data_IF_487761083073
#
_entry.id   IF_487761083073
#
_cell.length_a   1.000
_cell.length_b   1.000
_cell.length_c   1.000
_cell.angle_alpha   90.00
_cell.angle_beta   90.00
_cell.angle_gamma   90.00
#
_symmetry.space_group_name_H-M   'P 1'
#
loop_
_entity.id
_entity.type
_entity.pdbx_description
1 polymer ?
#
# COMPACT_ATOMS: atom_id res chain seq x y z
N UNK A 1 -0.85 -33.74 -7.98
CA UNK A 1 -2.02 -32.53 -8.78
C UNK A 1 -1.64 -31.53 -8.51
N UNK A 2 -0.91 -30.87 -8.12
CA UNK A 2 -0.48 -29.13 -8.16
C UNK A 2 0.00 -28.07 -9.83
N UNK A 3 -0.38 -28.96 -10.81
CA UNK A 3 -0.06 -28.19 -12.06
C UNK A 3 -0.76 -27.90 -12.97
N UNK A 4 -2.81 -27.81 -12.31
CA UNK A 4 -3.26 -28.12 -13.17
C UNK A 4 -3.70 -26.27 -13.24
N UNK A 5 -3.66 -25.66 -12.38
CA UNK A 5 -3.90 -24.01 -12.33
C UNK A 5 -2.46 -22.91 -11.98
N UNK A 6 -1.56 -23.81 -12.53
CA UNK A 6 -0.56 -22.94 -12.58
C UNK A 6 -0.37 -21.95 -13.76
N UNK A 7 -0.51 -22.24 -14.82
CA UNK A 7 -0.92 -21.43 -15.81
C UNK A 7 -1.89 -20.68 -16.18
N UNK A 8 -2.72 -20.72 -15.21
CA UNK A 8 -3.62 -19.85 -15.20
C UNK A 8 -3.31 -18.71 -14.09
N UNK A 9 -2.68 -19.09 -13.17
CA UNK A 9 -2.17 -18.05 -12.19
C UNK A 9 -1.04 -17.34 -12.42
N UNK A 10 -0.43 -17.81 -14.05
CA UNK A 10 1.07 -17.36 -14.16
C UNK A 10 0.64 -16.16 -15.22
N UNK A 11 -1.08 -16.91 -16.18
CA UNK A 11 -0.61 -15.54 -16.60
C UNK A 11 -2.17 -14.61 -15.80
N UNK A 12 -2.69 -14.78 -15.03
CA UNK A 12 -3.19 -13.74 -14.12
C UNK A 12 -1.78 -12.43 -13.90
N UNK A 13 -1.23 -13.30 -13.18
CA UNK A 13 0.09 -12.58 -12.84
C UNK A 13 0.85 -11.69 -13.97
N UNK A 14 0.96 -12.06 -15.08
CA UNK A 14 1.55 -11.62 -16.56
C UNK A 14 0.61 -10.07 -16.73
N UNK A 15 -0.79 -10.08 -16.56
CA UNK A 15 -1.98 -9.27 -16.47
C UNK A 15 -1.47 -8.07 -16.03
N UNK A 16 -0.99 -8.80 -14.48
CA UNK A 16 -0.86 -7.55 -13.28
C UNK A 16 0.04 -7.28 -13.29
N UNK A 17 1.70 -7.59 -14.24
CA UNK A 17 2.76 -7.00 -14.31
C UNK A 17 2.81 -5.97 -15.49
N UNK A 18 1.80 -6.58 -16.67
CA UNK A 18 1.53 -5.51 -17.38
C UNK A 18 0.90 -4.38 -17.45
N UNK A 19 0.32 -4.09 -16.22
CA UNK A 19 -0.76 -2.85 -15.59
C UNK A 19 -2.23 -3.14 -16.11
N UNK A 20 -2.35 -5.15 -16.54
CA UNK A 20 -3.84 -5.02 -17.30
C UNK A 20 -4.88 -5.30 -15.91
N UNK A 21 -4.74 -4.75 -15.33
CA UNK A 21 -5.61 -4.28 -13.68
C UNK A 21 -6.55 -5.00 -13.51
N UNK A 22 -7.83 -5.14 -14.69
CA UNK A 22 -9.11 -5.24 -14.66
C UNK A 22 -9.03 -6.53 -14.85
N UNK A 23 -8.20 -7.00 -16.10
CA UNK A 23 -8.51 -8.77 -16.66
C UNK A 23 -7.58 -9.27 -15.98
N UNK A 24 -6.81 -8.83 -15.22
CA UNK A 24 -5.78 -9.28 -14.22
C UNK A 24 -6.68 -9.57 -13.02
N UNK A 25 -7.38 -8.88 -12.74
CA UNK A 25 -8.67 -9.00 -11.54
C UNK A 25 -9.58 -10.11 -11.60
N UNK A 26 -10.14 -10.30 -13.01
CA UNK A 26 -11.15 -11.46 -13.63
C UNK A 26 -10.69 -12.25 -13.74
N UNK A 27 -9.47 -12.78 -14.11
CA UNK A 27 -8.87 -13.81 -14.40
C UNK A 27 -8.14 -14.41 -12.67
N UNK A 28 -8.18 -13.59 -11.95
CA UNK A 28 -7.81 -13.77 -10.52
C UNK A 28 -9.12 -14.53 -9.73
N UNK A 29 -10.28 -13.47 -10.19
CA UNK A 29 -11.32 -13.85 -9.27
C UNK A 29 -12.24 -15.06 -9.59
N UNK A 30 -12.14 -15.38 -11.48
CA UNK A 30 -12.20 -16.97 -11.85
C UNK A 30 -11.33 -18.08 -11.19
N UNK A 31 -10.56 -17.72 -10.94
CA UNK A 31 -9.30 -18.88 -10.84
C UNK A 31 -9.85 -18.94 -8.82
N UNK A 32 -10.67 -18.20 -8.35
CA UNK A 32 -10.88 -18.41 -6.97
C UNK A 32 -12.10 -19.17 -7.00
N UNK A 33 -13.12 -19.33 -7.85
CA UNK A 33 -14.58 -19.90 -8.33
C UNK A 33 -14.51 -21.39 -8.11
N UNK A 34 -13.20 -21.80 -8.61
CA UNK A 34 -12.86 -23.34 -8.63
C UNK A 34 -12.57 -23.88 -7.18
N UNK A 35 -13.17 -25.03 -7.44
CA UNK A 35 -13.33 -25.78 -6.01
C UNK A 35 -12.15 -26.45 -5.23
N UNK A 36 -11.23 -26.65 -6.40
CA UNK A 36 -10.52 -27.73 -6.35
C UNK A 36 -8.87 -26.74 -6.43
N UNK A 37 -8.83 -25.93 -6.22
CA UNK A 37 -7.99 -24.73 -5.84
C UNK A 37 -6.63 -25.08 -5.13
N UNK A 38 -5.30 -25.53 -5.06
CA UNK A 38 -4.81 -25.70 -4.42
C UNK A 38 -4.11 -24.47 -3.58
N UNK A 39 -4.32 -24.97 -2.14
CA UNK A 39 -3.80 -23.79 -1.26
C UNK A 39 -3.19 -22.76 -1.56
N UNK A 40 -1.35 -23.35 -1.72
CA UNK A 40 -0.60 -22.74 -2.66
C UNK A 40 -1.17 -20.96 -3.66
N UNK A 41 -1.80 -22.09 -3.93
CA UNK A 41 -2.56 -20.55 -5.45
C UNK A 41 -3.46 -19.79 -4.57
N UNK A 42 -4.39 -20.40 -4.30
CA UNK A 42 -5.57 -19.92 -3.85
C UNK A 42 -4.87 -18.56 -2.94
N UNK A 43 -4.11 -18.95 -1.63
CA UNK A 43 -3.46 -17.88 -1.01
C UNK A 43 -2.87 -16.57 -2.20
N UNK A 44 -1.94 -16.90 -2.98
CA UNK A 44 -1.26 -16.11 -3.47
C UNK A 44 -2.02 -15.28 -4.65
N UNK A 45 -3.52 -15.69 -5.03
CA UNK A 45 -4.64 -14.89 -5.57
C UNK A 45 -4.86 -13.98 -4.56
N UNK A 46 -5.28 -14.70 -3.55
CA UNK A 46 -5.66 -13.47 -2.32
C UNK A 46 -5.42 -12.31 -2.24
N UNK A 47 -4.27 -12.47 -2.08
CA UNK A 47 -2.94 -11.37 -1.71
C UNK A 47 -2.51 -10.81 -2.92
N UNK A 48 -2.38 -11.09 -4.09
CA UNK A 48 -2.56 -10.04 -5.36
C UNK A 48 -3.92 -9.10 -5.66
N UNK A 49 -4.34 -9.81 -4.96
CA UNK A 49 -6.08 -9.07 -4.93
C UNK A 49 -6.02 -8.19 -4.08
N UNK A 50 -5.41 -8.15 -2.87
CA UNK A 50 -5.47 -7.06 -1.83
C UNK A 50 -4.41 -6.60 -2.00
N UNK A 51 -3.17 -6.50 -3.24
CA UNK A 51 -2.47 -5.41 -3.17
C UNK A 51 -3.53 -4.38 -4.36
N UNK A 52 -4.15 -5.12 -5.08
CA UNK A 52 -5.25 -4.25 -6.14
C UNK A 52 -6.21 -3.32 -5.53
N UNK A 53 -6.39 -3.59 -4.34
CA UNK A 53 -7.13 -2.72 -3.71
C UNK A 53 -7.23 -1.53 -3.42
N UNK A 54 -7.98 -0.18 -3.89
CA UNK A 54 -7.72 0.79 -3.30
C UNK A 54 -7.85 1.44 -1.69
N UNK A 55 -8.80 0.06 -0.93
CA UNK A 55 -8.80 0.39 0.77
C UNK A 55 -7.92 -0.43 1.55
N UNK A 56 -7.25 0.96 1.86
CA UNK A 56 -5.97 0.15 2.44
C UNK A 56 -6.57 -0.22 3.70
N UNK A 57 -7.43 -0.12 4.44
CA UNK A 57 -7.95 -0.65 5.82
C UNK A 57 -7.65 -2.31 5.50
N UNK A 58 -8.87 -2.07 4.43
CA UNK A 58 -8.99 -3.82 3.85
C UNK A 58 -7.88 -4.24 3.34
N UNK A 59 -6.90 -3.87 2.42
CA UNK A 59 -5.58 -4.28 2.52
C UNK A 59 -4.57 -4.83 3.89
N UNK A 60 -4.42 -4.05 4.73
CA UNK A 60 -3.67 -4.30 5.73
C UNK A 60 -4.72 -5.47 7.01
N UNK A 61 -5.99 -5.70 6.98
CA UNK A 61 -6.43 -6.76 7.61
C UNK A 61 -6.24 -7.90 6.94
N UNK A 62 -6.25 -8.19 5.21
CA UNK A 62 -6.13 -9.03 4.61
C UNK A 62 -4.95 -9.67 4.42
N UNK A 63 -3.77 -8.81 4.89
CA UNK A 63 -2.76 -8.87 5.05
C UNK A 63 -2.02 -9.73 6.49
N UNK A 64 -2.69 -8.98 7.05
CA UNK A 64 -2.81 -10.05 8.51
C UNK A 64 -3.30 -11.41 8.51
N UNK A 65 -4.46 -11.39 7.91
CA UNK A 65 -5.35 -12.76 8.05
C UNK A 65 -4.36 -14.12 7.17
N UNK A 66 -3.62 -12.55 6.29
CA UNK A 66 -2.68 -14.28 5.42
C UNK A 66 -1.55 -14.31 5.52
N UNK A 67 -1.27 -13.67 7.15
CA UNK A 67 0.58 -13.61 7.54
C UNK A 67 -0.39 -14.71 8.32
N UNK A 68 -1.86 -14.55 9.55
CA UNK A 68 -1.58 -15.82 10.47
C UNK A 68 -2.06 -17.17 9.51
N UNK A 69 -2.76 -17.06 8.10
CA UNK A 69 -3.39 -18.35 7.55
C UNK A 69 -0.89 -18.88 7.08
N UNK A 70 -0.15 -18.29 6.70
CA UNK A 70 1.42 -18.67 6.56
C UNK A 70 1.27 -19.46 7.61
N UNK A 71 1.47 -18.79 8.64
CA UNK A 71 1.63 -19.69 10.07
C UNK A 71 0.86 -20.74 10.22
N UNK A 72 0.04 -20.08 10.39
CA UNK A 72 -0.82 -21.59 10.48
C UNK A 72 -0.06 -22.66 9.80
N UNK A 73 -0.18 -22.95 8.46
CA UNK A 73 0.31 -23.54 7.47
C UNK A 73 1.95 -23.88 7.87
N UNK A 74 2.75 -23.01 7.57
CA UNK A 74 4.00 -23.27 7.81
C UNK A 74 4.56 -24.05 9.87
N UNK A 75 3.46 -24.27 10.64
CA UNK A 75 3.06 -24.81 11.88
C UNK A 75 3.24 -26.52 11.31
N UNK A 76 2.24 -26.54 10.59
CA UNK A 76 1.84 -27.68 9.95
C UNK A 76 2.59 -28.64 9.04
N UNK A 77 3.25 -27.75 8.29
CA UNK A 77 4.21 -28.50 7.34
C UNK A 77 5.91 -28.30 8.07
N UNK A 78 6.26 -28.12 9.43
CA UNK A 78 6.94 -27.74 10.42
C UNK A 78 7.93 -28.93 10.25
N UNK A 79 8.10 -30.25 9.97
CA UNK A 79 8.51 -31.22 10.14
C UNK A 79 8.46 -31.99 8.31
N UNK A 80 8.04 -31.35 7.69
CA UNK A 80 8.07 -32.06 6.44
C UNK A 80 8.94 -31.42 5.31
N UNK A 81 9.56 -32.89 4.87
CA UNK A 81 10.68 -32.98 3.98
C UNK A 81 10.49 -32.58 2.77
N UNK A 82 9.18 -32.76 2.56
CA UNK A 82 8.48 -32.58 1.15
C UNK A 82 9.46 -31.46 0.09
N UNK A 83 9.72 -31.71 -0.37
CA UNK A 83 10.81 -30.00 -1.48
C UNK A 83 9.41 -29.12 -1.66
N UNK A 84 8.14 -30.06 -2.11
CA UNK A 84 6.95 -29.08 -2.66
C UNK A 84 6.57 -28.12 -1.69
N UNK A 85 6.15 -28.89 -0.48
CA UNK A 85 5.37 -27.96 0.89
C UNK A 85 6.11 -26.99 1.09
N UNK A 86 8.08 -27.17 1.29
CA UNK A 86 8.98 -26.10 1.20
C UNK A 86 9.31 -24.72 0.13
N UNK A 87 9.16 -25.25 -0.96
CA UNK A 87 8.82 -24.55 -2.47
C UNK A 87 7.11 -23.73 -1.97
N UNK A 88 6.20 -24.53 -1.68
CA UNK A 88 5.11 -23.29 -1.51
C UNK A 88 5.06 -22.24 -0.28
N UNK A 89 5.63 -22.70 0.67
CA UNK A 89 5.63 -21.70 2.05
C UNK A 89 6.49 -20.59 1.56
N UNK A 90 7.55 -20.75 0.76
CA UNK A 90 8.73 -19.87 0.22
C UNK A 90 7.75 -18.60 -0.82
N UNK A 91 6.94 -19.42 -1.55
CA UNK A 91 6.13 -18.38 -2.64
C UNK A 91 4.98 -17.77 -2.11
N UNK A 92 4.63 -18.37 -1.13
CA UNK A 92 3.47 -17.75 -0.69
C UNK A 92 3.69 -16.38 0.49
N UNK A 93 5.26 -16.78 1.35
CA UNK A 93 5.82 -16.14 2.12
C UNK A 93 6.83 -14.13 0.65
N UNK A 94 6.57 -15.19 -0.27
CA UNK A 94 8.04 -13.67 -0.96
C UNK A 94 5.90 -13.07 -1.64
N UNK A 95 5.18 -13.12 -1.76
CA UNK A 95 4.22 -12.35 -1.85
C UNK A 95 3.60 -11.99 -0.93
N UNK A 96 3.92 -12.26 0.64
CA UNK A 96 3.35 -11.65 1.46
C UNK A 96 4.35 -10.53 1.89
N UNK A 97 5.41 -10.77 1.48
CA UNK A 97 6.41 -9.50 1.08
C UNK A 97 6.15 -8.86 0.37
N UNK A 98 5.87 -9.36 -0.87
CA UNK A 98 5.37 -8.14 -1.51
C UNK A 98 4.24 -6.93 -1.50
N UNK A 99 3.44 -7.69 -0.99
CA UNK A 99 2.12 -7.35 -0.33
C UNK A 99 2.52 -6.08 0.70
N UNK A 100 3.71 -6.36 1.50
CA UNK A 100 3.86 -5.41 2.76
C UNK A 100 4.56 -4.50 1.98
N UNK A 101 5.37 -4.43 1.06
CA UNK A 101 6.30 -3.55 0.21
C UNK A 101 5.86 -2.81 -0.47
N UNK A 102 4.67 -2.90 -1.53
CA UNK A 102 3.94 -1.85 -1.81
C UNK A 102 2.90 -1.25 -0.99
N UNK A 103 2.22 -1.69 0.46
CA UNK A 103 1.66 -1.27 0.78
C UNK A 103 2.47 -0.14 2.09
N UNK A 104 3.83 -0.47 1.99
CA UNK A 104 4.86 1.00 2.75
C UNK A 104 5.28 2.07 1.38
N UNK A 105 5.45 1.65 0.27
CA UNK A 105 5.50 2.66 -0.63
C UNK A 105 4.53 3.53 -0.48
N UNK A 106 2.80 3.45 -1.11
CA UNK A 106 1.62 4.05 -0.64
C UNK A 106 1.64 4.66 0.54
N UNK A 107 2.03 3.93 1.96
CA UNK A 107 1.99 4.93 2.91
C UNK A 107 3.07 6.03 3.12
N UNK A 108 4.29 5.68 2.29
CA UNK A 108 5.66 6.98 2.00
C UNK A 108 4.98 7.80 0.58
N UNK A 109 4.52 7.71 0.00
CA UNK A 109 3.84 8.49 -0.86
C UNK A 109 2.98 9.57 -0.72
N UNK A 110 1.74 9.13 0.15
CA UNK A 110 1.05 9.97 0.77
C UNK A 110 1.76 10.63 2.23
N UNK A 111 2.33 10.23 2.59
CA UNK A 111 3.24 11.36 3.60
C UNK A 111 4.02 12.30 2.83
N UNK A 112 4.75 11.91 1.72
CA UNK A 112 5.12 12.71 1.03
C UNK A 112 4.19 13.71 0.15
N UNK A 113 3.06 13.65 0.00
CA UNK A 113 2.23 14.40 -1.11
C UNK A 113 1.36 14.79 0.69
N UNK A 114 1.02 14.73 1.42
CA UNK A 114 0.93 15.22 2.64
C UNK A 114 1.68 16.33 3.54
N UNK A 115 3.20 16.20 2.73
CA UNK A 115 3.92 16.98 3.37
C UNK A 115 4.04 18.44 2.08
N UNK A 116 4.17 18.21 1.06
CA UNK A 116 3.78 19.00 0.23
C UNK A 116 2.26 19.60 -0.01
N UNK A 117 1.64 19.76 0.20
CA UNK A 117 0.13 20.55 0.89
C UNK A 117 0.73 20.69 1.98
N UNK A 118 1.06 20.36 3.12
CA UNK A 118 1.58 21.33 3.58
C UNK A 118 2.79 22.53 3.48
N UNK A 119 3.57 21.91 3.08
CA UNK A 119 4.49 23.10 2.31
C UNK A 119 3.82 24.54 1.58
N UNK A 120 2.59 23.83 0.41
CA UNK A 120 1.66 24.93 -0.22
C UNK A 120 1.03 25.37 0.76
N UNK A 121 0.52 25.37 1.84
CA UNK A 121 -0.29 25.92 2.64
C UNK A 121 0.77 26.69 3.19
N UNK A 122 2.11 26.42 3.34
CA UNK A 122 3.08 27.69 3.85
C UNK A 122 3.33 28.62 3.27
N UNK A 123 3.36 28.18 1.74
CA UNK A 123 4.08 29.26 1.05
C UNK A 123 2.65 30.45 1.00
N UNK A 124 1.88 29.51 1.09
CA UNK A 124 0.24 30.36 0.62
C UNK A 124 0.43 31.68 2.08
N UNK A 125 0.66 31.03 3.04
CA UNK A 125 0.74 32.25 4.13
C UNK A 125 2.20 32.95 3.94
N UNK A 126 2.88 33.01 3.65
CA UNK A 126 4.03 33.46 3.54
C UNK A 126 4.08 34.26 2.54
N UNK A 127 3.34 34.08 1.22
CA UNK A 127 2.91 34.81 0.46
C UNK A 127 1.96 36.06 1.09
N UNK A 128 0.94 36.04 1.73
CA UNK A 128 0.08 36.80 2.19
C UNK A 128 0.69 37.66 3.66
N UNK A 129 1.54 37.00 3.87
CA UNK A 129 2.41 38.34 5.04
C UNK A 129 3.37 38.78 4.27
N UNK A 130 4.08 38.61 3.41
CA UNK A 130 5.33 39.24 2.91
C UNK A 130 4.79 39.77 1.31
N UNK A 131 3.94 39.43 0.92
CA UNK A 131 3.12 40.06 -0.69
C UNK A 131 2.57 41.41 -0.50
N UNK A 132 1.85 41.52 0.87
CA UNK A 132 1.74 42.98 1.19
C UNK A 132 3.01 44.09 1.61
N UNK A 133 4.13 43.64 1.14
CA UNK A 133 4.89 44.60 1.59
C UNK A 133 5.40 45.38 0.39
N UNK A 134 4.52 45.24 -0.88
CA UNK A 134 4.87 46.06 -1.83
C UNK A 134 3.60 47.21 -2.16
N UNK A 135 2.80 47.17 -1.54
CA UNK A 135 1.64 47.62 -1.48
C UNK A 135 0.98 48.59 -0.49
N UNK A 136 1.49 49.65 -0.30
CA UNK A 136 1.13 50.51 1.20
C UNK A 136 1.93 50.60 2.37
N UNK A 137 3.43 51.34 1.92
CA UNK A 137 4.20 52.33 2.89
C UNK A 137 2.98 53.04 3.44
N UNK A 138 2.13 52.71 4.80
CA UNK A 138 1.21 53.76 5.26
C UNK A 138 0.45 53.04 6.07
N UNK A 139 0.49 52.98 7.56
CA UNK A 139 -0.10 52.20 8.07
C UNK A 139 -0.35 50.50 8.20
N UNK A 140 0.54 49.86 8.90
CA UNK A 140 -0.30 48.91 10.16
C UNK A 140 0.97 48.26 10.78
N UNK A 141 1.10 49.11 12.16
CA UNK A 141 1.62 48.38 13.20
C UNK A 141 0.81 47.32 14.12
N UNK A 142 0.28 46.81 13.07
CA UNK A 142 -1.21 45.97 13.92
C UNK A 142 -1.31 44.42 13.40
N UNK A 143 -0.07 43.77 12.61
CA UNK A 143 -0.37 42.35 12.10
C UNK A 143 0.46 41.34 13.05
N UNK A 144 0.31 41.96 14.20
CA UNK A 144 1.46 41.73 15.33
C UNK A 144 1.07 40.05 16.06
N UNK A 145 1.92 39.14 15.87
CA UNK A 145 2.52 38.42 16.91
C UNK A 145 1.61 36.43 16.56
N UNK A 146 0.07 37.33 16.80
CA UNK A 146 -0.50 35.69 16.57
C UNK A 146 -0.69 34.84 15.00
N UNK A 147 -0.26 35.80 14.45
CA UNK A 147 -0.25 34.70 13.17
C UNK A 147 1.35 33.96 13.38
N UNK A 148 2.22 35.51 13.73
CA UNK A 148 3.63 34.11 13.59
C UNK A 148 3.75 33.29 14.69
N UNK A 149 2.75 33.18 16.09
CA UNK A 149 2.82 31.71 16.71
C UNK A 149 2.03 30.70 15.90
N UNK A 150 1.36 30.77 14.68
CA UNK A 150 0.58 30.23 14.29
C UNK A 150 1.63 28.85 13.00
N UNK A 151 2.44 30.20 12.02
CA UNK A 151 3.38 29.21 11.71
C UNK A 151 4.35 28.65 12.38
N UNK A 152 4.95 29.42 13.32
CA UNK A 152 6.15 28.90 14.39
C UNK A 152 5.64 27.61 15.25
N UNK A 153 3.96 27.15 15.23
CA UNK A 153 3.61 26.43 15.87
C UNK A 153 3.08 24.89 14.45
N UNK A 154 2.86 25.44 13.51
CA UNK A 154 2.83 24.43 12.13
C UNK A 154 4.43 23.94 11.75
N UNK A 155 5.25 24.59 11.92
CA UNK A 155 7.21 24.43 11.70
C UNK A 155 7.75 23.33 12.55
N UNK A 156 7.02 23.25 14.15
CA UNK A 156 7.67 23.03 15.08
C UNK A 156 6.71 21.29 15.26
N UNK A 157 5.76 21.53 15.19
CA UNK A 157 4.61 20.40 15.62
C UNK A 157 4.26 19.44 14.27
N UNK A 158 4.32 19.69 12.99
CA UNK A 158 4.33 18.88 12.13
C UNK A 158 5.38 18.18 11.31
N UNK A 159 6.65 18.62 11.64
CA UNK A 159 7.71 17.62 10.94
C UNK A 159 7.80 16.23 11.57
#
# INVERSE_FOLDING_TARGET
>A
MGKKYLPEYKAARTLWEDYQLEESKSAMEELLDEHDVPVNIYMRVLILLSISTDDQDKAEDARLAYETLWQFTRKRYRYDTDRWAQTTLRCIRESLNELREVQEEEALERQAEEARRGWRRCDYLLKILYGDSDRDNENKAGVSKALWGIVEFHLRFEG
#
